data_IF_121124000548
#
_entry.id   IF_121124000548
#
_cell.length_a   1.000
_cell.length_b   1.000
_cell.length_c   1.000
_cell.angle_alpha   90.00
_cell.angle_beta   90.00
_cell.angle_gamma   90.00
#
_symmetry.space_group_name_H-M   'P 1'
#
loop_
_entity.id
_entity.type
_entity.pdbx_description
1 polymer ?
#
# COMPACT_ATOMS: atom_id res chain seq x y z
N UNK A 1 28.91 -19.80 11.52
CA UNK A 1 27.57 -20.34 10.38
C UNK A 1 27.84 -20.27 9.49
N UNK A 2 28.42 -20.92 8.46
CA UNK A 2 28.07 -21.51 6.86
C UNK A 2 27.01 -20.66 6.32
N UNK A 3 26.93 -19.45 5.57
CA UNK A 3 25.90 -18.73 5.37
C UNK A 3 25.03 -19.41 4.08
N UNK A 4 23.70 -19.87 4.45
CA UNK A 4 22.99 -20.54 3.67
C UNK A 4 22.70 -20.21 2.45
N UNK A 5 22.65 -21.74 1.33
CA UNK A 5 23.05 -21.28 -0.15
C UNK A 5 21.89 -20.29 -0.81
N UNK A 6 22.30 -19.75 -1.66
CA UNK A 6 21.38 -18.43 -2.17
C UNK A 6 20.48 -18.70 -2.42
N UNK A 7 19.56 -19.81 -2.27
CA UNK A 7 18.20 -20.54 -3.07
C UNK A 7 17.47 -20.62 -1.96
N UNK A 8 17.78 -20.70 -0.68
CA UNK A 8 17.01 -21.58 0.71
C UNK A 8 16.81 -19.91 1.02
N UNK A 9 17.44 -18.67 1.30
CA UNK A 9 17.66 -17.66 1.54
C UNK A 9 15.48 -16.39 1.72
N UNK A 10 15.51 -16.75 0.84
CA UNK A 10 14.21 -16.37 0.39
C UNK A 10 12.72 -17.06 1.47
N UNK A 11 12.86 -18.26 0.74
CA UNK A 11 11.94 -19.21 2.08
C UNK A 11 12.33 -19.25 3.68
N UNK A 12 13.34 -18.97 4.14
CA UNK A 12 13.82 -18.75 5.18
C UNK A 12 12.85 -17.18 5.66
N UNK A 13 13.23 -16.45 4.57
CA UNK A 13 12.80 -14.92 5.11
C UNK A 13 11.39 -14.76 5.14
N UNK A 14 10.30 -15.45 4.38
CA UNK A 14 9.40 -15.74 4.24
C UNK A 14 8.51 -16.46 5.20
N UNK A 15 9.10 -17.70 5.96
CA UNK A 15 9.11 -18.00 6.89
C UNK A 15 8.91 -17.44 8.09
N UNK A 16 9.81 -16.44 8.19
CA UNK A 16 10.24 -15.41 9.49
C UNK A 16 9.46 -14.58 9.54
N UNK A 17 8.68 -13.95 8.56
CA UNK A 17 7.61 -12.99 8.30
C UNK A 17 6.49 -13.50 8.86
N UNK A 18 6.36 -14.50 8.08
CA UNK A 18 4.85 -15.51 8.70
C UNK A 18 4.72 -15.75 10.03
N UNK A 19 5.56 -15.91 10.40
CA UNK A 19 5.30 -16.03 12.35
C UNK A 19 5.28 -14.52 12.74
N UNK A 20 5.98 -13.80 12.48
CA UNK A 20 5.31 -12.73 13.40
C UNK A 20 4.40 -12.29 12.54
N UNK A 21 3.89 -12.62 11.16
CA UNK A 21 2.50 -12.36 10.75
C UNK A 21 1.20 -12.83 11.69
N UNK A 22 1.74 -13.80 11.87
CA UNK A 22 0.51 -15.23 12.85
C UNK A 22 0.64 -14.17 14.59
N UNK A 23 1.82 -13.93 15.03
CA UNK A 23 1.74 -13.46 16.24
C UNK A 23 0.98 -12.29 16.06
N UNK A 24 1.67 -11.36 14.91
CA UNK A 24 0.54 -9.77 15.01
C UNK A 24 -0.43 -9.76 15.18
N UNK A 25 -1.24 -10.82 14.15
CA UNK A 25 -2.52 -11.25 13.77
C UNK A 25 -3.45 -11.53 14.44
N UNK A 26 -2.27 -12.32 16.11
CA UNK A 26 -3.08 -13.72 16.46
C UNK A 26 -4.61 -13.27 17.33
N UNK A 27 -5.47 -13.66 17.71
CA UNK A 27 -5.66 -15.65 17.49
C UNK A 27 -6.33 -15.72 15.99
N UNK A 28 -6.33 -14.29 15.01
CA UNK A 28 -7.21 -15.04 13.93
C UNK A 28 -6.72 -16.09 13.12
N UNK A 29 -5.74 -16.65 13.12
CA UNK A 29 -5.64 -17.60 12.62
C UNK A 29 -6.36 -19.27 12.98
N UNK A 30 -6.74 -19.11 14.48
CA UNK A 30 -8.45 -19.85 14.71
C UNK A 30 -9.23 -19.89 14.09
N UNK A 31 -9.60 -18.24 13.81
CA UNK A 31 -10.94 -18.39 13.46
C UNK A 31 -11.14 -17.19 12.27
N UNK A 32 -10.53 -18.09 11.37
CA UNK A 32 -10.05 -17.44 9.71
C UNK A 32 -11.47 -17.70 9.18
N UNK A 33 -13.09 -18.43 9.49
CA UNK A 33 -14.01 -18.62 8.55
C UNK A 33 -14.89 -17.20 9.79
N UNK A 34 -15.02 -17.01 10.72
CA UNK A 34 -16.23 -15.90 11.44
C UNK A 34 -15.47 -15.37 12.02
N UNK A 35 -14.18 -14.30 12.01
CA UNK A 35 -13.73 -13.27 12.61
C UNK A 35 -12.92 -12.43 11.58
N UNK A 36 -13.02 -11.27 11.62
CA UNK A 36 -12.08 -10.28 11.25
C UNK A 36 -10.53 -9.74 11.78
N UNK A 37 -9.56 -9.21 11.39
CA UNK A 37 -8.38 -8.82 11.82
C UNK A 37 -8.59 -7.46 12.32
N UNK A 38 -8.67 -6.85 13.32
CA UNK A 38 -8.37 -5.92 14.06
C UNK A 38 -10.32 -5.41 14.67
N UNK A 39 -9.78 -4.18 15.17
CA UNK A 39 -11.18 -3.53 15.75
C UNK A 39 -11.79 -2.38 14.84
N UNK A 40 -12.72 -2.07 15.43
CA UNK A 40 -13.78 -0.89 14.33
C UNK A 40 -13.29 0.64 15.03
N UNK A 41 -12.29 0.69 14.95
CA UNK A 41 -11.63 2.42 15.20
C UNK A 41 -12.33 3.61 14.83
N UNK A 42 -13.11 3.56 13.51
CA UNK A 42 -14.04 4.28 12.86
C UNK A 42 -15.33 4.23 13.00
N UNK A 43 -15.69 2.61 14.06
CA UNK A 43 -16.83 2.34 14.02
C UNK A 43 -17.55 1.37 12.50
N UNK A 44 -18.35 0.80 12.72
CA UNK A 44 -18.76 -0.25 11.61
C UNK A 44 -18.58 0.64 9.79
N UNK A 45 -17.76 -0.81 9.59
CA UNK A 45 -17.33 -0.84 8.56
C UNK A 45 -17.73 -1.58 7.51
N UNK A 46 -18.41 -1.21 6.27
CA UNK A 46 -19.49 -2.44 5.05
C UNK A 46 -18.32 -3.31 4.32
N UNK A 47 -16.98 -2.39 4.39
CA UNK A 47 -16.06 -2.71 3.17
C UNK A 47 -15.65 -4.07 3.20
N UNK A 48 -15.16 -4.71 4.30
CA UNK A 48 -15.04 -6.20 4.51
C UNK A 48 -16.13 -7.03 3.51
N UNK A 49 -17.22 -6.40 4.21
CA UNK A 49 -17.96 -7.60 3.85
C UNK A 49 -19.08 -7.39 2.19
N UNK A 50 -18.59 -5.96 1.21
CA UNK A 50 -19.13 -5.78 0.27
C UNK A 50 -17.82 -6.80 -0.50
N UNK A 51 -16.24 -7.11 0.03
CA UNK A 51 -15.33 -7.99 -0.78
C UNK A 51 -15.51 -9.25 -0.63
N UNK A 52 -16.36 -9.39 0.60
CA UNK A 52 -16.30 -11.04 0.44
C UNK A 52 -18.03 -11.54 -0.29
N UNK A 53 -18.83 -10.13 -0.58
CA UNK A 53 -19.52 -10.30 -1.80
C UNK A 53 -19.22 -10.38 -3.21
N UNK A 54 -18.25 -9.49 -3.24
CA UNK A 54 -17.10 -9.86 -4.27
C UNK A 54 -16.62 -11.17 -5.23
N UNK A 55 -16.32 -12.00 -3.88
CA UNK A 55 -15.70 -13.22 -4.02
C UNK A 55 -16.73 -14.15 -4.19
N UNK A 56 -17.89 -13.87 -4.12
CA UNK A 56 -19.15 -14.85 -3.73
C UNK A 56 -19.78 -15.05 -5.67
N UNK A 57 -20.31 -13.21 -5.84
CA UNK A 57 -20.59 -12.65 -7.10
C UNK A 57 -19.55 -13.46 -8.48
N UNK A 58 -18.23 -13.01 -8.08
CA UNK A 58 -17.28 -13.96 -8.91
C UNK A 58 -16.97 -15.13 -8.88
N UNK A 59 -17.36 -15.40 -7.96
CA UNK A 59 -17.68 -17.33 -8.40
C UNK A 59 -18.96 -18.20 -9.04
N UNK A 60 -19.98 -17.08 -8.31
CA UNK A 60 -21.12 -17.37 -9.47
C UNK A 60 -21.24 -17.04 -10.94
N UNK A 61 -20.24 -15.67 -11.34
CA UNK A 61 -19.84 -15.47 -12.93
C UNK A 61 -19.31 -16.64 -13.26
N UNK A 62 -18.04 -17.46 -12.25
CA UNK A 62 -17.30 -18.03 -13.23
C UNK A 62 -18.13 -19.52 -13.12
N UNK A 63 -18.93 -19.62 -12.36
CA UNK A 63 -19.76 -21.04 -12.56
C UNK A 63 -21.00 -20.98 -13.68
N UNK A 64 -21.67 -19.48 -14.08
CA UNK A 64 -22.53 -19.40 -14.78
C UNK A 64 -22.33 -19.20 -16.24
N UNK A 65 -20.94 -19.20 -16.18
CA UNK A 65 -20.24 -19.12 -17.79
C UNK A 65 -20.70 -17.60 -18.38
N UNK A 66 -21.07 -16.85 -17.89
CA UNK A 66 -21.16 -15.25 -17.99
C UNK A 66 -19.87 -14.87 -18.49
N UNK A 67 -19.26 -14.48 -19.26
CA UNK A 67 -18.21 -13.91 -19.45
C UNK A 67 -17.10 -12.90 -18.97
N UNK A 68 -16.06 -13.14 -18.72
CA UNK A 68 -14.80 -13.08 -18.24
C UNK A 68 -15.20 -11.57 -17.87
N UNK A 69 -16.14 -11.02 -18.69
CA UNK A 69 -15.49 -9.44 -18.54
C UNK A 69 -16.80 -8.52 -17.59
N UNK A 70 -17.46 -9.47 -16.64
CA UNK A 70 -17.98 -8.82 -15.55
C UNK A 70 -17.26 -8.42 -14.59
N UNK A 71 -16.10 -9.10 -14.24
CA UNK A 71 -15.42 -8.97 -12.78
C UNK A 71 -14.03 -8.65 -13.02
N UNK A 72 -13.70 -7.77 -14.40
CA UNK A 72 -12.78 -6.41 -14.47
C UNK A 72 -13.16 -5.25 -13.57
N UNK A 73 -14.13 -5.01 -13.39
CA UNK A 73 -14.51 -3.81 -12.30
C UNK A 73 -14.08 -3.88 -10.94
N UNK A 74 -13.85 -4.69 -10.30
CA UNK A 74 -13.82 -5.27 -8.73
C UNK A 74 -12.39 -5.97 -8.62
N UNK A 75 -11.16 -5.30 -8.67
CA UNK A 75 -9.70 -5.32 -8.07
C UNK A 75 -9.47 -7.07 -8.36
N UNK A 76 -9.09 -7.23 -9.93
CA UNK A 76 -9.13 -8.14 -9.90
C UNK A 76 -8.01 -9.22 -9.59
N UNK A 77 -7.01 -8.90 -9.13
CA UNK A 77 -5.93 -9.36 -8.63
C UNK A 77 -6.09 -10.04 -7.14
N UNK A 78 -7.22 -9.47 -6.37
CA UNK A 78 -7.79 -9.67 -5.05
C UNK A 78 -9.07 -10.59 -5.34
N UNK A 79 -10.25 -10.14 -6.28
CA UNK A 79 -11.30 -10.97 -6.43
C UNK A 79 -11.44 -12.24 -6.82
N UNK A 80 -10.43 -12.53 -7.94
CA UNK A 80 -10.09 -14.14 -8.47
C UNK A 80 -9.82 -14.69 -7.25
N UNK A 81 -8.47 -14.20 -6.75
CA UNK A 81 -7.84 -15.44 -5.71
C UNK A 81 -8.88 -15.76 -4.77
N UNK A 82 -9.84 -14.73 -4.50
CA UNK A 82 -10.99 -14.52 -3.11
C UNK A 82 -11.83 -15.62 -3.64
N UNK A 83 -12.52 -15.30 -4.72
CA UNK A 83 -13.15 -15.98 -5.44
C UNK A 83 -12.91 -17.81 -5.20
N UNK A 84 -11.78 -18.43 -5.97
CA UNK A 84 -11.40 -18.99 -5.59
C UNK A 84 -10.93 -20.37 -4.42
N UNK A 85 -10.42 -18.93 -3.19
CA UNK A 85 -10.10 -19.54 -1.89
C UNK A 85 -11.81 -19.27 -1.52
N UNK A 86 -12.89 -18.90 -1.30
CA UNK A 86 -14.17 -18.76 -1.05
C UNK A 86 -14.46 -20.43 -1.53
N UNK A 87 -13.97 -21.04 -2.63
CA UNK A 87 -14.68 -22.29 -2.96
C UNK A 87 -14.28 -23.54 -2.34
N UNK A 88 -12.77 -22.99 -1.28
CA UNK A 88 -12.10 -24.01 -0.90
C UNK A 88 -12.38 -23.85 0.99
N UNK A 89 -12.31 -22.78 0.98
CA UNK A 89 -13.20 -22.45 2.81
C UNK A 89 -14.56 -22.01 2.79
N UNK A 90 -14.62 -20.60 2.74
CA UNK A 90 -15.58 -19.87 3.21
C UNK A 90 -14.74 -18.41 2.59
N UNK A 91 -15.64 -17.38 2.31
CA UNK A 91 -15.66 -15.77 2.03
C UNK A 91 -14.46 -15.08 2.94
N UNK A 92 -15.00 -15.61 4.19
CA UNK A 92 -14.31 -14.81 5.63
C UNK A 92 -12.76 -15.19 5.69
N UNK A 93 -12.70 -16.79 5.36
CA UNK A 93 -11.41 -17.42 5.18
C UNK A 93 -11.07 -16.91 4.00
N UNK A 94 -11.40 -16.86 2.98
CA UNK A 94 -10.65 -16.45 1.57
C UNK A 94 -9.89 -14.77 1.81
N UNK A 95 -11.01 -13.99 2.75
CA UNK A 95 -10.66 -12.15 2.85
C UNK A 95 -9.42 -12.67 4.18
N UNK A 96 -9.55 -13.46 4.65
CA UNK A 96 -8.15 -13.68 5.58
C UNK A 96 -7.12 -14.50 5.26
N UNK A 97 -6.99 -15.14 4.53
CA UNK A 97 -5.97 -15.49 3.96
C UNK A 97 -5.36 -14.75 2.69
N UNK A 98 -6.17 -13.95 2.05
CA UNK A 98 -5.47 -12.90 1.39
C UNK A 98 -5.21 -11.68 1.89
N UNK A 99 -5.97 -11.07 3.50
CA UNK A 99 -4.90 -10.51 4.29
C UNK A 99 -3.72 -10.77 5.30
N UNK A 100 -3.44 -12.14 5.48
CA UNK A 100 -2.48 -12.46 5.93
C UNK A 100 -1.48 -12.67 5.24
N UNK A 101 -1.24 -12.83 3.64
CA UNK A 101 -0.52 -13.52 3.13
C UNK A 101 0.35 -12.22 2.35
N UNK A 102 -0.61 -10.94 2.48
CA UNK A 102 -0.43 -9.52 2.49
C UNK A 102 1.01 -9.13 3.41
N UNK A 103 1.28 -9.35 4.50
CA UNK A 103 1.96 -9.17 5.42
C UNK A 103 3.57 -9.85 4.90
N UNK A 104 3.62 -11.37 5.35
CA UNK A 104 4.81 -11.90 4.45
C UNK A 104 5.42 -11.42 3.22
N UNK A 105 4.59 -11.21 2.05
CA UNK A 105 4.90 -11.00 0.66
C UNK A 105 5.36 -9.90 0.64
N UNK A 106 5.02 -8.50 1.34
CA UNK A 106 5.38 -7.20 1.39
C UNK A 106 6.57 -7.37 2.55
N UNK A 107 6.99 -7.91 3.54
CA UNK A 107 8.13 -8.39 4.10
C UNK A 107 9.66 -8.66 3.13
N UNK A 108 8.53 -10.12 2.65
CA UNK A 108 9.83 -10.95 1.38
C UNK A 108 10.24 -9.61 0.36
N UNK A 109 9.18 -9.41 -0.36
CA UNK A 109 9.35 -8.08 -1.55
C UNK A 109 10.34 -6.97 -1.12
N UNK A 110 10.19 -6.39 0.03
CA UNK A 110 11.19 -5.05 0.74
C UNK A 110 12.33 -5.74 1.00
N UNK A 111 12.47 -6.78 1.41
CA UNK A 111 13.60 -7.60 2.02
C UNK A 111 14.85 -7.60 0.65
N UNK A 112 14.02 -8.03 -0.65
CA UNK A 112 14.97 -8.12 -1.73
C UNK A 112 14.57 -7.08 -2.21
N UNK A 113 14.58 -5.94 -2.30
CA UNK A 113 14.24 -4.64 -2.90
C UNK A 113 15.95 -3.98 -1.97
N UNK A 114 15.54 -4.02 -0.41
CA UNK A 114 16.52 -3.43 0.06
C UNK A 114 18.16 -4.35 0.14
N UNK A 115 18.00 -5.79 -0.23
CA UNK A 115 19.48 -6.70 -0.55
C UNK A 115 19.84 -5.99 -1.80
N UNK A 116 19.15 -5.82 -2.80
CA UNK A 116 19.76 -5.13 -3.81
C UNK A 116 20.21 -3.82 -3.92
N UNK A 117 19.74 -3.42 -2.60
CA UNK A 117 20.65 -1.95 -2.42
C UNK A 117 21.84 -1.43 -1.89
N UNK A 118 21.36 -2.57 -0.34
CA UNK A 118 22.66 -2.76 1.03
C UNK A 118 23.30 -3.71 0.41
N UNK A 119 22.88 -4.90 0.10
CA UNK A 119 24.37 -6.00 0.04
C UNK A 119 24.03 -7.01 1.64
N UNK A 120 23.35 -5.95 2.53
CA UNK A 120 23.00 -6.47 4.07
C UNK A 120 21.96 -7.55 4.44
N UNK A 121 22.33 -8.63 4.40
CA UNK A 121 20.58 -9.67 4.77
C UNK A 121 20.32 -9.05 6.00
N UNK A 122 20.50 -8.68 7.18
CA UNK A 122 20.06 -8.34 8.31
C UNK A 122 19.38 -7.05 8.65
N UNK A 123 20.15 -6.05 8.16
CA UNK A 123 19.33 -4.59 7.21
C UNK A 123 18.60 -4.39 6.66
N UNK A 124 18.54 -5.64 5.35
CA UNK A 124 17.06 -5.64 5.00
C UNK A 124 16.13 -6.47 5.15
N UNK A 125 16.33 -7.25 6.70
CA UNK A 125 15.29 -8.25 6.99
C UNK A 125 14.61 -6.89 7.78
N UNK A 126 15.10 -5.81 8.70
CA UNK A 126 14.53 -4.89 9.18
C UNK A 126 13.73 -3.83 8.62
N UNK A 127 13.98 -3.52 7.26
CA UNK A 127 13.30 -3.02 5.84
C UNK A 127 11.52 -3.51 6.06
N UNK A 128 12.01 -4.74 5.93
CA UNK A 128 11.11 -5.36 5.24
C UNK A 128 9.87 -5.66 6.75
N UNK A 129 10.40 -5.74 8.17
CA UNK A 129 9.52 -5.23 9.09
C UNK A 129 9.05 -3.86 9.22
N UNK A 130 9.90 -3.28 8.57
CA UNK A 130 9.14 -1.81 8.80
C UNK A 130 8.31 -1.45 7.76
N UNK A 131 8.21 -1.74 6.38
CA UNK A 131 7.24 -1.51 5.44
C UNK A 131 6.28 -2.33 6.01
N UNK A 132 5.90 -3.95 6.14
CA UNK A 132 5.03 -4.93 6.43
C UNK A 132 4.33 -4.67 7.59
N UNK A 133 5.05 -4.22 8.78
CA UNK A 133 4.14 -3.95 9.84
C UNK A 133 4.20 -2.77 10.21
N UNK A 134 3.66 -1.78 9.13
CA UNK A 134 3.71 -0.31 9.40
C UNK A 134 2.41 0.29 9.98
N UNK A 135 2.39 1.10 10.61
CA UNK A 135 0.92 1.71 11.32
C UNK A 135 -0.12 1.71 9.83
N UNK A 136 0.27 2.30 8.67
CA UNK A 136 -0.53 2.56 7.68
C UNK A 136 -0.92 1.13 6.78
N UNK A 137 0.15 -0.43 7.00
CA UNK A 137 -0.63 -1.44 6.47
C UNK A 137 -1.59 -1.76 7.58
N UNK A 138 -1.84 -2.16 8.68
CA UNK A 138 -2.23 -2.91 9.56
C UNK A 138 -3.55 -2.04 9.83
N UNK A 139 -3.67 -0.70 10.07
CA UNK A 139 -5.02 0.18 10.01
C UNK A 139 -5.72 -0.29 8.79
N UNK A 140 -4.98 -0.38 7.83
CA UNK A 140 -5.85 -0.62 6.21
C UNK A 140 -6.30 -1.93 6.27
N UNK A 141 -5.75 -2.96 6.94
CA UNK A 141 -6.12 -4.37 6.98
C UNK A 141 -7.00 -4.16 7.55
N UNK A 142 -7.59 -3.71 8.66
CA UNK A 142 -8.25 -3.67 9.82
C UNK A 142 -9.91 -3.65 8.72
N UNK A 143 -9.82 -2.88 7.51
CA UNK A 143 -11.30 -2.27 6.79
C UNK A 143 -10.98 -2.88 5.39
N UNK A 144 -9.73 -2.48 4.93
CA UNK A 144 -9.53 -1.93 3.22
C UNK A 144 -8.76 -3.50 2.73
N UNK A 145 -9.44 -4.41 2.49
CA UNK A 145 -8.29 -5.91 2.23
C UNK A 145 -7.39 -5.38 0.53
N UNK A 146 -8.04 -4.80 -0.13
CA UNK A 146 -7.53 -4.57 -1.23
C UNK A 146 -6.44 -2.95 -1.02
N UNK A 147 -6.21 -2.41 -0.04
CA UNK A 147 -5.48 -1.37 -0.02
C UNK A 147 -4.56 -2.28 1.29
N UNK A 148 -5.02 -3.53 2.05
CA UNK A 148 -3.82 -3.95 2.61
C UNK A 148 -2.80 -4.99 1.43
N UNK A 149 -3.36 -5.22 0.31
CA UNK A 149 -2.47 -5.89 -0.40
C UNK A 149 -1.15 -5.07 -1.43
N UNK A 150 -0.28 -4.26 0.03
CA UNK A 150 0.95 -3.38 -0.28
C UNK A 150 2.16 -4.06 -0.94
N UNK A 151 2.44 -5.36 -1.03
CA UNK A 151 3.23 -6.42 -1.01
C UNK A 151 3.94 -5.71 -2.76
N UNK A 152 2.75 -5.40 -3.63
CA UNK A 152 3.22 -5.33 -5.28
C UNK A 152 4.29 -3.62 -5.38
N UNK A 153 4.01 -2.97 -4.26
CA UNK A 153 5.10 -1.67 -4.96
C UNK A 153 6.91 -2.01 -4.21
N UNK A 154 6.72 -2.61 -3.45
CA UNK A 154 8.44 -3.15 -3.66
C UNK A 154 8.77 -4.15 -4.61
N UNK A 155 7.54 -5.18 -5.10
CA UNK A 155 8.03 -5.82 -6.38
C UNK A 155 8.26 -4.86 -7.34
N UNK A 156 7.04 -3.89 -7.81
CA UNK A 156 7.71 -2.78 -9.13
C UNK A 156 8.42 -2.67 -8.59
N UNK A 157 8.79 -1.86 -8.07
CA UNK A 157 10.08 -0.89 -7.89
C UNK A 157 11.33 -1.56 -7.87
N UNK A 158 11.67 -2.99 -7.45
CA UNK A 158 12.90 -3.74 -7.54
C UNK A 158 12.52 -4.34 -9.12
N UNK A 159 11.83 -4.36 -9.69
CA UNK A 159 11.21 -4.86 -11.13
C UNK A 159 12.24 -3.95 -11.97
N UNK A 160 11.77 -2.45 -11.82
CA UNK A 160 12.19 -0.91 -12.93
C UNK A 160 14.01 -0.96 -12.29
N UNK A 161 14.42 -1.42 -11.18
CA UNK A 161 15.78 -1.23 -10.62
C UNK A 161 16.80 -2.50 -11.35
N UNK A 162 16.05 -3.82 -11.30
CA UNK A 162 16.39 -5.14 -11.95
C UNK A 162 16.56 -4.54 -13.45
N UNK A 163 15.67 -3.78 -13.73
CA UNK A 163 15.68 -3.84 -15.51
C UNK A 163 16.69 -2.91 -16.23
N UNK A 164 16.54 -1.82 -15.75
CA UNK A 164 17.82 -0.53 -15.79
C UNK A 164 18.99 -1.01 -15.65
N UNK A 165 19.62 -1.71 -14.71
CA UNK A 165 20.51 -2.20 -14.35
C UNK A 165 21.29 -3.16 -15.86
N UNK A 166 20.05 -3.97 -15.82
CA UNK A 166 20.19 -5.11 -17.33
C UNK A 166 18.83 -5.16 -17.80
N UNK A 167 18.85 -4.93 -19.09
CA UNK A 167 17.62 -5.61 -19.26
C UNK A 167 17.59 -6.74 -19.84
N UNK A 168 16.79 -7.92 -19.93
CA UNK A 168 16.18 -9.00 -20.11
C UNK A 168 14.26 -9.64 -20.22
N UNK A 169 14.46 -10.41 -20.84
CA UNK A 169 12.85 -11.03 -20.92
C UNK A 169 12.13 -11.11 -19.82
N UNK A 170 12.66 -12.06 -19.02
CA UNK A 170 12.26 -11.90 -18.16
C UNK A 170 12.16 -10.94 -17.21
N UNK A 171 12.80 -10.20 -17.01
CA UNK A 171 12.89 -8.53 -15.91
C UNK A 171 11.69 -7.97 -16.68
N UNK A 172 11.63 -7.62 -18.15
CA UNK A 172 10.51 -7.12 -18.79
C UNK A 172 9.42 -7.81 -18.37
N UNK A 173 8.90 -9.03 -18.01
CA UNK A 173 7.72 -9.61 -17.35
C UNK A 173 7.74 -9.39 -16.56
N UNK A 174 9.21 -9.49 -15.18
CA UNK A 174 8.59 -9.05 -13.61
C UNK A 174 8.37 -7.10 -13.61
N UNK A 175 8.76 -6.33 -14.72
CA UNK A 175 7.97 -5.27 -14.79
C UNK A 175 6.55 -5.24 -14.93
N UNK A 176 6.27 -5.31 -16.03
CA UNK A 176 4.98 -5.94 -16.49
C UNK A 176 3.50 -6.65 -15.97
N UNK A 177 4.17 -7.93 -15.56
CA UNK A 177 3.24 -8.35 -14.03
C UNK A 177 3.25 -7.81 -12.89
N UNK A 178 4.45 -7.15 -12.19
CA UNK A 178 4.62 -6.28 -11.02
C UNK A 178 3.60 -5.20 -11.11
N UNK A 179 3.48 -4.20 -12.50
CA UNK A 179 2.34 -3.48 -12.66
C UNK A 179 1.25 -3.92 -13.06
N UNK A 180 0.92 -4.51 -13.71
CA UNK A 180 -0.44 -5.15 -14.07
C UNK A 180 -1.72 -5.88 -12.42
N UNK A 181 -0.22 -6.32 -11.44
CA UNK A 181 -0.73 -6.44 -10.49
C UNK A 181 -1.34 -5.25 -9.52
N UNK A 182 -0.37 -4.30 -9.47
CA UNK A 182 -0.94 -3.03 -8.74
C UNK A 182 -2.16 -2.47 -9.42
N UNK A 183 -2.02 -2.45 -10.66
CA UNK A 183 -3.17 -1.54 -12.21
C UNK A 183 -4.69 -2.61 -10.83
N UNK A 184 -4.78 -3.59 -11.12
CA UNK A 184 -5.37 -4.60 -10.94
C UNK A 184 -6.03 -4.94 -9.82
N UNK A 185 -5.24 -4.34 -8.69
CA UNK A 185 -5.28 -4.64 -7.50
C UNK A 185 -6.22 -3.77 -6.63
N UNK A 186 -5.72 -2.41 -6.87
CA UNK A 186 -7.10 -1.30 -6.30
C UNK A 186 -6.36 0.10 -7.41
N UNK A 187 -7.64 0.95 -7.78
CA UNK A 187 -7.59 2.00 -8.34
C UNK A 187 -6.60 3.05 -7.67
N UNK A 188 -6.60 3.13 -6.60
CA UNK A 188 -5.68 4.18 -6.22
C UNK A 188 -3.74 3.54 -6.23
N UNK A 189 -3.63 1.81 -6.44
CA UNK A 189 -2.49 1.57 -6.74
C UNK A 189 -1.80 2.49 -7.94
N UNK A 190 -3.17 1.76 -9.45
CA UNK A 190 -2.86 2.43 -10.63
C UNK A 190 -2.09 3.78 -10.49
N UNK A 191 -2.97 4.85 -9.92
CA UNK A 191 -2.59 6.40 -9.60
C UNK A 191 -1.04 6.32 -9.12
N UNK A 192 -1.05 5.43 -8.34
CA UNK A 192 0.31 5.26 -7.50
C UNK A 192 1.99 4.79 -8.42
N UNK A 193 1.44 3.81 -8.89
CA UNK A 193 2.32 3.24 -9.82
C UNK A 193 1.98 4.01 -11.09
N UNK A 194 1.40 4.67 -11.60
CA UNK A 194 1.67 5.55 -13.07
C UNK A 194 2.53 6.74 -12.54
N UNK A 195 2.16 7.66 -10.83
CA UNK A 195 3.09 8.52 -10.71
C UNK A 195 4.78 8.22 -10.14
N UNK A 196 4.55 6.99 -9.56
CA UNK A 196 5.72 6.92 -9.26
C UNK A 196 6.93 6.06 -10.47
N UNK A 197 6.30 5.77 -11.58
CA UNK A 197 6.38 5.34 -13.44
C UNK A 197 7.12 6.48 -13.56
N UNK A 198 6.16 7.41 -14.09
CA UNK A 198 7.03 8.93 -14.53
C UNK A 198 7.90 9.61 -13.26
N UNK A 199 7.67 9.65 -12.08
CA UNK A 199 8.67 10.23 -11.25
C UNK A 199 10.01 9.28 -11.85
N UNK A 200 10.14 7.85 -11.23
CA UNK A 200 11.28 7.05 -11.91
C UNK A 200 11.86 7.18 -13.29
N UNK A 201 11.21 7.47 -14.30
CA UNK A 201 11.67 7.84 -15.43
C UNK A 201 12.35 8.82 -16.09
N UNK A 202 11.67 10.07 -15.03
CA UNK A 202 12.16 11.65 -15.70
C UNK A 202 13.12 11.53 -14.33
N UNK A 203 13.67 10.47 -13.19
CA UNK A 203 14.63 10.46 -12.65
C UNK A 203 15.84 9.96 -12.98
N UNK A 204 15.72 8.51 -13.52
CA UNK A 204 16.44 7.75 -14.45
C UNK A 204 16.93 8.77 -15.93
N UNK A 205 16.09 9.30 -16.11
CA UNK A 205 16.08 10.21 -17.87
C UNK A 205 17.18 11.50 -17.43
N UNK A 206 16.85 12.08 -16.47
CA UNK A 206 18.02 13.17 -16.07
C UNK A 206 19.01 12.91 -15.79
N UNK A 207 19.73 11.45 -14.86
CA UNK A 207 20.59 11.22 -14.55
C UNK A 207 21.70 10.98 -15.50
N UNK A 208 20.48 10.00 -16.66
CA UNK A 208 21.59 9.26 -17.84
C UNK A 208 21.61 10.81 -18.64
N UNK A 209 21.04 12.32 -18.70
CA UNK A 209 21.39 13.03 -19.76
C UNK A 209 22.39 13.43 -18.93
N UNK A 210 22.79 13.85 -17.58
CA UNK A 210 23.29 14.21 -16.93
C UNK A 210 24.89 14.01 -17.04
N UNK A 211 24.87 12.44 -16.70
CA UNK A 211 26.03 11.83 -16.17
C UNK A 211 26.32 10.56 -17.26
N UNK A 212 25.65 10.41 -18.12
CA UNK A 212 25.67 9.23 -19.40
C UNK A 212 27.18 9.19 -19.67
N UNK A 213 28.05 10.76 -19.95
CA UNK A 213 29.08 10.74 -20.98
C UNK A 213 30.18 10.36 -19.77
N UNK A 214 30.09 10.69 -18.35
CA UNK A 214 31.16 10.17 -17.52
C UNK A 214 31.27 8.71 -16.84
N UNK A 215 29.91 8.46 -17.40
CA UNK A 215 29.72 7.67 -16.48
C UNK A 215 29.63 5.94 -17.09
N UNK A 216 29.97 5.93 -18.30
CA UNK A 216 29.60 5.17 -19.26
C UNK A 216 28.38 4.37 -19.66
N UNK A 217 27.39 4.95 -19.32
CA UNK A 217 26.03 4.20 -18.86
C UNK A 217 25.28 4.21 -20.00
N UNK A 218 24.38 3.22 -20.77
CA UNK A 218 24.38 2.90 -21.84
C UNK A 218 22.59 3.28 -21.54
N UNK A 219 22.00 4.11 -22.29
CA UNK A 219 20.76 4.71 -22.56
C UNK A 219 19.58 3.36 -23.27
N UNK A 220 20.51 2.33 -23.81
CA UNK A 220 19.39 1.49 -24.47
C UNK A 220 18.41 0.71 -23.46
N UNK A 221 18.77 0.36 -21.94
CA UNK A 221 17.72 -0.27 -20.75
C UNK A 221 16.82 0.79 -21.00
N UNK A 222 17.08 2.50 -20.98
CA UNK A 222 15.98 3.40 -20.37
C UNK A 222 15.16 3.35 -21.58
N UNK A 223 15.35 3.22 -22.60
CA UNK A 223 14.05 3.39 -23.85
C UNK A 223 13.64 1.64 -23.96
N UNK A 224 14.10 0.98 -24.13
CA UNK A 224 13.42 -0.19 -24.04
C UNK A 224 12.50 -0.22 -22.97
N UNK A 225 12.96 -0.46 -21.25
CA UNK A 225 11.78 0.34 -19.96
C UNK A 225 10.73 1.16 -20.57
N UNK A 226 11.05 2.45 -21.02
CA UNK A 226 9.66 3.47 -22.01
C UNK A 226 8.86 2.59 -22.97
N UNK A 227 9.78 1.98 -24.31
CA UNK A 227 8.58 1.24 -25.35
C UNK A 227 7.87 0.13 -24.02
N UNK A 228 7.90 -0.86 -23.33
CA UNK A 228 7.84 -1.77 -22.58
C UNK A 228 6.59 -1.59 -21.45
N UNK A 229 6.88 -0.47 -21.14
CA UNK A 229 5.46 0.61 -20.18
C UNK A 229 4.48 1.23 -21.48
N UNK A 230 5.15 1.58 -22.23
CA UNK A 230 4.25 2.42 -23.63
C UNK A 230 3.39 1.03 -24.09
N UNK A 231 4.34 0.22 -24.35
CA UNK A 231 2.95 -1.11 -24.64
C UNK A 231 2.22 -1.95 -23.36
N UNK A 232 2.79 -1.78 -22.78
CA UNK A 232 1.86 -2.23 -21.56
C UNK A 232 0.78 -1.43 -21.76
N UNK A 233 0.75 -0.09 -21.50
CA UNK A 233 -0.32 0.79 -20.98
C UNK A 233 -1.32 1.17 -22.44
N UNK A 234 -0.93 0.71 -23.93
CA UNK A 234 -1.80 0.32 -24.89
C UNK A 234 -2.48 -1.02 -24.21
N UNK A 235 -1.70 -1.69 -24.14
CA UNK A 235 -2.43 -3.42 -24.06
C UNK A 235 -3.82 -3.37 -22.64
N UNK A 236 -3.28 -2.56 -21.79
CA UNK A 236 -4.05 -2.15 -20.70
C UNK A 236 -5.19 -1.06 -20.72
N UNK A 237 -5.46 -0.27 -21.81
CA UNK A 237 -5.83 0.71 -22.48
C UNK A 237 -7.15 -0.31 -23.24
N UNK A 238 -6.90 -1.15 -24.35
CA UNK A 238 -7.20 -2.25 -24.50
C UNK A 238 -8.51 -2.76 -24.33
N UNK A 239 -7.81 -3.10 -23.19
CA UNK A 239 -8.21 -4.38 -22.39
C UNK A 239 -9.56 -3.69 -21.35
N UNK A 240 -9.09 -2.48 -21.08
CA UNK A 240 -9.99 -1.45 -20.36
C UNK A 240 -11.36 -0.72 -21.10
N UNK A 241 -10.90 -0.89 -22.66
CA UNK A 241 -11.79 0.03 -23.63
C UNK A 241 -13.30 -0.03 -23.78
N UNK A 242 -13.51 -1.31 -23.71
CA UNK A 242 -14.91 -1.44 -22.94
C UNK A 242 -16.01 -1.00 -22.26
N UNK A 243 -15.13 -0.57 -21.16
CA UNK A 243 -15.53 0.00 -19.90
C UNK A 243 -15.48 1.26 -19.92
N UNK A 244 -14.47 2.12 -20.86
CA UNK A 244 -14.46 3.91 -20.70
C UNK A 244 -15.44 4.76 -20.66
N UNK A 245 -16.56 3.79 -21.94
CA UNK A 245 -18.15 4.56 -22.06
C UNK A 245 -18.86 4.56 -21.02
N UNK A 246 -18.97 3.49 -20.24
CA UNK A 246 -19.44 3.25 -18.75
C UNK A 246 -18.77 4.40 -17.87
N UNK A 247 -17.35 4.24 -17.84
CA UNK A 247 -17.13 5.33 -17.15
C UNK A 247 -17.05 6.78 -17.22
N UNK A 248 -17.53 7.13 -18.60
CA UNK A 248 -17.24 8.27 -19.37
C UNK A 248 -18.51 8.78 -19.07
N UNK A 249 -19.79 8.01 -19.04
CA UNK A 249 -21.28 8.49 -19.45
C UNK A 249 -21.31 8.45 -17.29
N UNK A 250 -20.86 7.67 -16.22
CA UNK A 250 -21.15 7.76 -14.94
C UNK A 250 -20.41 8.93 -14.32
N UNK A 251 -19.28 9.22 -15.03
CA UNK A 251 -18.32 10.07 -14.52
C UNK A 251 -18.31 11.05 -13.09
N UNK A 252 -19.67 12.19 -13.34
CA UNK A 252 -20.20 12.68 -12.30
C UNK A 252 -20.27 12.04 -10.72
N UNK A 253 -20.71 10.53 -11.37
CA UNK A 253 -20.54 10.13 -10.11
C UNK A 253 -19.87 9.47 -9.12
N UNK A 254 -18.71 9.04 -10.37
CA UNK A 254 -17.45 8.34 -9.48
C UNK A 254 -16.63 9.81 -8.90
N UNK A 255 -16.81 11.05 -9.70
CA UNK A 255 -16.08 12.26 -9.31
C UNK A 255 -16.37 12.50 -7.43
N UNK A 256 -15.45 12.38 -6.81
CA UNK A 256 -15.52 12.65 -5.50
C UNK A 256 -15.83 13.81 -5.07
N UNK A 257 -16.47 14.00 -3.86
CA UNK A 257 -16.25 15.51 -3.35
C UNK A 257 -15.52 15.98 -3.39
N UNK A 258 -14.90 17.73 -3.49
CA UNK A 258 -13.81 18.30 -3.18
C UNK A 258 -13.41 18.27 -1.61
N UNK A 259 -14.67 18.24 -0.47
CA UNK A 259 -14.56 18.53 0.64
C UNK A 259 -14.47 17.02 1.33
N UNK A 260 -14.79 15.96 0.66
CA UNK A 260 -13.61 14.89 1.25
C UNK A 260 -12.26 14.57 0.99
N UNK A 261 -11.65 14.90 -0.70
CA UNK A 261 -10.41 15.55 -0.61
C UNK A 261 -9.62 16.33 0.60
N UNK A 262 -10.19 17.44 0.79
CA UNK A 262 -9.99 18.21 2.06
C UNK A 262 -9.82 17.29 3.29
N UNK A 263 -10.84 16.47 3.82
CA UNK A 263 -11.13 15.78 4.67
C UNK A 263 -10.17 14.67 4.32
N UNK A 264 -9.95 13.46 3.52
CA UNK A 264 -8.88 12.31 3.14
C UNK A 264 -7.26 12.83 2.83
N UNK A 265 -7.26 14.12 2.87
CA UNK A 265 -6.01 14.72 2.84
C UNK A 265 -4.88 14.21 3.90
N UNK A 266 -3.57 14.38 3.77
CA UNK A 266 -3.15 13.89 5.13
C UNK A 266 -2.61 15.61 5.79
N UNK A 267 -2.21 15.89 7.36
CA UNK A 267 -1.92 16.37 7.89
C UNK A 267 -0.33 16.26 8.41
N UNK A 268 0.70 17.52 7.97
CA UNK A 268 1.60 17.29 8.90
C UNK A 268 2.05 16.95 10.41
N UNK A 269 0.72 17.05 10.79
CA UNK A 269 1.09 16.45 12.17
C UNK A 269 0.51 15.18 12.78
N UNK A 270 0.09 14.49 11.29
CA UNK A 270 -0.35 13.07 11.28
C UNK A 270 1.31 12.38 10.36
N UNK A 271 2.50 12.96 10.34
CA UNK A 271 3.37 12.29 10.94
C UNK A 271 4.31 12.13 11.88
N UNK A 272 3.86 12.83 13.13
CA UNK A 272 4.51 12.96 14.26
C UNK A 272 3.71 11.77 15.37
N UNK A 273 2.68 12.39 15.16
CA UNK A 273 1.36 11.30 16.65
C UNK A 273 2.29 9.83 16.29
N UNK A 274 2.30 8.83 17.64
CA UNK A 274 1.86 7.42 17.19
C UNK A 274 0.55 7.33 17.20
N UNK A 275 0.24 5.85 16.40
CA UNK A 275 -1.56 5.51 16.26
C UNK A 275 -1.76 5.40 17.57
N UNK A 276 -3.33 5.85 17.70
CA UNK A 276 -3.57 5.90 19.01
C UNK A 276 -4.31 4.29 19.76
N UNK A 277 -4.10 3.18 18.51
CA UNK A 277 -3.99 1.77 18.87
C UNK A 277 -2.80 1.38 19.26
N UNK A 278 -1.64 1.95 19.19
CA UNK A 278 -0.12 1.46 20.09
C UNK A 278 -0.26 1.68 21.57
N UNK A 279 0.22 0.10 22.21
CA UNK A 279 -0.74 0.43 23.38
C UNK A 279 0.68 0.88 24.53
N UNK A 280 1.56 1.18 23.82
CA UNK A 280 2.41 1.87 24.58
C UNK A 280 2.70 3.23 24.14
N UNK A 281 2.82 3.97 23.42
CA UNK A 281 2.70 5.13 22.60
C UNK A 281 1.37 5.95 22.03
N UNK A 282 0.69 5.51 22.25
CA UNK A 282 -1.00 6.03 22.09
C UNK A 282 -1.66 6.65 22.73
N UNK A 283 -1.13 7.02 24.12
CA UNK A 283 -1.92 7.64 24.43
C UNK A 283 -0.31 9.44 24.04
N UNK A 284 0.07 9.41 23.43
CA UNK A 284 0.74 10.54 22.93
C UNK A 284 0.55 10.77 21.78
N UNK A 285 -0.43 12.27 22.27
CA UNK A 285 -0.79 13.29 20.90
C UNK A 285 -2.19 12.97 20.92
N UNK A 286 -2.93 11.79 22.00
CA UNK A 286 -4.26 11.45 21.59
C UNK A 286 -5.34 12.43 21.70
N UNK A 287 -5.42 13.32 22.76
CA UNK A 287 -5.96 14.77 22.45
C UNK A 287 -6.00 15.28 21.77
N UNK A 288 -4.81 15.52 20.89
CA UNK A 288 -4.78 16.53 19.25
C UNK A 288 -5.45 15.70 18.23
N UNK A 289 -5.36 14.72 18.33
CA UNK A 289 -5.55 13.39 17.13
C UNK A 289 -7.27 13.54 16.97
N UNK A 290 -7.82 12.96 18.38
CA UNK A 290 -9.25 13.23 18.38
C UNK A 290 -10.06 14.50 18.72
N UNK A 291 -9.28 15.80 18.84
CA UNK A 291 -10.35 16.60 18.75
C UNK A 291 -9.85 17.18 17.57
N UNK A 292 -9.06 16.70 16.56
CA UNK A 292 -8.52 17.02 15.20
C UNK A 292 -9.70 15.93 13.92
N UNK A 293 -9.85 14.87 14.90
CA UNK A 293 -10.15 13.63 13.56
C UNK A 293 -11.57 12.99 13.63
N UNK A 294 -12.45 14.29 14.89
CA UNK A 294 -13.78 13.63 14.99
C UNK A 294 -14.35 13.44 13.50
N UNK A 295 -14.80 12.08 13.57
CA UNK A 295 -15.51 11.35 11.98
C UNK A 295 -14.82 11.00 10.94
N UNK A 296 -14.17 9.65 11.73
CA UNK A 296 -14.29 8.57 10.65
C UNK A 296 -13.32 8.54 9.60
N UNK A 297 -11.96 9.63 9.66
CA UNK A 297 -10.71 9.74 9.19
C UNK A 297 -9.62 9.33 9.70
N UNK A 298 -9.43 8.57 11.11
CA UNK A 298 -8.63 7.79 11.41
C UNK A 298 -8.03 6.75 11.04
N UNK A 299 -8.68 6.16 10.04
CA UNK A 299 -7.88 5.18 9.34
C UNK A 299 -7.07 5.57 8.20
N UNK A 300 -6.88 6.67 7.58
CA UNK A 300 -6.19 7.48 6.31
C UNK A 300 -5.49 8.01 7.14
N UNK A 301 -5.68 8.74 8.14
CA UNK A 301 -4.47 9.73 9.31
C UNK A 301 -3.16 9.03 10.06
N UNK A 302 -4.03 7.94 10.03
CA UNK A 302 -2.38 6.92 10.60
C UNK A 302 -1.24 6.57 9.90
N UNK A 303 -0.66 7.75 9.92
CA UNK A 303 0.52 8.09 9.02
C UNK A 303 1.50 7.92 9.52
N UNK A 304 1.68 7.82 10.66
CA UNK A 304 3.22 7.71 11.82
C UNK A 304 4.36 6.85 11.06
N UNK A 305 5.55 7.77 10.65
CA UNK A 305 7.06 7.10 9.87
C UNK A 305 7.43 5.83 11.37
N UNK A 306 7.40 6.58 12.23
CA UNK A 306 8.06 5.75 13.56
C UNK A 306 9.52 7.11 13.65
N UNK A 307 10.02 7.00 14.65
CA UNK A 307 11.37 8.11 15.17
C UNK A 307 12.53 7.16 14.77
N UNK A 308 12.30 5.89 15.10
CA UNK A 308 13.33 4.94 14.66
C UNK A 308 13.90 4.50 13.15
N UNK A 309 13.31 4.62 12.10
CA UNK A 309 13.14 4.50 10.58
C UNK A 309 13.80 5.88 10.07
N UNK A 310 13.42 7.04 10.91
CA UNK A 310 13.37 8.44 10.48
C UNK A 310 14.70 8.66 10.77
N UNK A 311 15.26 7.96 12.01
CA UNK A 311 16.35 8.36 12.29
C UNK A 311 17.93 7.73 11.81
N UNK A 312 17.04 6.16 11.49
CA UNK A 312 17.98 4.90 10.70
C UNK A 312 18.50 5.63 8.89
N UNK A 313 17.03 6.40 8.81
CA UNK A 313 17.00 6.96 7.25
C UNK A 313 17.85 8.19 6.75
N UNK A 314 18.43 9.02 7.91
CA UNK A 314 18.73 10.47 7.91
C UNK A 314 20.36 9.97 8.37
N UNK A 315 20.59 8.52 8.79
CA UNK A 315 21.95 8.50 9.38
C UNK A 315 22.61 7.69 8.15
N UNK A 316 21.82 7.22 7.31
CA UNK A 316 21.93 6.37 5.40
C UNK A 316 22.84 8.10 4.57
N UNK A 317 22.17 9.42 4.41
CA UNK A 317 22.34 10.15 3.76
C UNK A 317 23.41 10.78 4.04
N UNK A 318 24.04 10.47 5.59
CA UNK A 318 25.38 11.59 6.19
C UNK A 318 26.55 10.56 6.17
N UNK A 319 26.42 9.39 5.26
CA UNK A 319 27.40 8.46 5.64
C UNK A 319 27.64 8.13 4.48
N UNK A 320 26.47 8.07 3.26
CA UNK A 320 26.78 7.21 1.99
C UNK A 320 27.90 7.59 0.77
N UNK A 321 27.98 8.97 1.00
CA UNK A 321 28.89 9.48 0.13
C UNK A 321 30.42 8.74 -0.14
N UNK A 322 30.79 8.40 1.15
CA UNK A 322 32.36 7.92 1.31
C UNK A 322 32.65 6.45 1.53
N UNK A 323 31.70 5.81 0.94
CA UNK A 323 31.75 4.37 1.28
C UNK A 323 30.75 3.25 0.44
N UNK A 324 31.52 2.95 -0.86
CA UNK A 324 30.20 1.94 -1.85
C UNK A 324 29.33 0.96 -0.90
N UNK A 325 27.98 0.77 -1.60
CA UNK A 325 27.28 -0.54 -1.88
C UNK A 325 27.58 -1.50 -2.42
N UNK A 326 26.61 -2.59 -2.60
CA UNK A 326 27.29 -4.59 -3.25
C UNK A 326 27.74 -3.79 -5.22
N UNK A 327 27.29 -2.45 -5.63
CA UNK A 327 27.19 -2.18 -7.02
C UNK A 327 27.90 -0.56 -7.00
N UNK A 328 28.75 -0.45 -6.07
CA UNK A 328 29.63 0.72 -6.33
C UNK A 328 28.95 2.12 -5.54
N UNK A 329 29.62 3.01 -5.43
CA UNK A 329 29.54 4.57 -4.59
C UNK A 329 28.00 5.15 -5.32
N UNK A 330 28.45 5.35 -6.41
CA UNK A 330 27.81 6.14 -7.40
C UNK A 330 26.14 5.85 -7.61
N UNK A 331 26.05 4.43 -8.09
CA UNK A 331 24.80 3.66 -8.23
C UNK A 331 23.63 3.60 -6.93
N UNK A 332 24.65 3.47 -6.27
CA UNK A 332 24.12 3.21 -4.60
C UNK A 332 23.20 5.16 -3.94
N UNK A 333 24.24 5.75 -4.30
CA UNK A 333 24.12 7.28 -4.13
C UNK A 333 22.51 7.36 -4.81
N UNK A 334 22.28 7.25 -6.15
CA UNK A 334 21.58 7.15 -7.14
C UNK A 334 20.50 6.91 -6.62
N UNK A 335 20.37 5.80 -5.96
CA UNK A 335 19.20 5.07 -5.31
C UNK A 335 18.43 5.68 -4.05
N UNK A 336 19.54 5.87 -3.65
CA UNK A 336 19.23 6.87 -2.26
C UNK A 336 18.78 8.25 -2.52
N UNK A 337 19.25 8.75 -3.23
CA UNK A 337 18.61 10.33 -3.55
C UNK A 337 17.12 10.07 -4.10
N UNK A 338 16.78 9.18 -5.13
CA UNK A 338 15.64 8.82 -5.75
C UNK A 338 14.51 8.77 -4.28
N UNK A 339 15.06 7.84 -3.92
CA UNK A 339 13.64 7.53 -2.16
C UNK A 339 13.78 8.81 -1.61
N UNK A 340 14.50 9.57 -1.31
CA UNK A 340 14.45 11.13 -0.71
C UNK A 340 13.28 11.81 -1.33
N UNK A 341 13.93 11.98 -3.19
CA UNK A 341 12.95 12.93 -4.02
C UNK A 341 11.36 12.17 -3.84
N UNK A 342 11.77 10.87 -3.48
CA UNK A 342 10.27 10.54 -3.93
C UNK A 342 8.96 10.49 -2.52
N UNK A 343 9.89 10.42 -1.52
CA UNK A 343 9.30 10.63 0.41
C UNK A 343 8.67 12.42 -0.18
N UNK A 344 9.51 13.14 -0.77
CA UNK A 344 9.15 14.74 -0.81
C UNK A 344 7.90 14.57 -2.17
N UNK A 345 8.07 13.77 -2.55
CA UNK A 345 6.77 14.33 -3.72
C UNK A 345 5.71 13.05 -3.25
N UNK A 346 6.04 12.23 -2.91
CA UNK A 346 5.30 11.32 -1.83
C UNK A 346 3.78 12.75 -0.57
N UNK A 347 4.54 13.17 0.01
CA UNK A 347 4.57 14.12 1.21
C UNK A 347 3.72 15.46 0.39
N UNK A 348 4.42 15.91 -0.48
CA UNK A 348 3.44 17.05 -1.01
C UNK A 348 2.24 16.92 -1.61
N UNK A 349 2.08 15.44 -2.63
CA UNK A 349 1.00 15.38 -2.83
C UNK A 349 0.23 14.23 -1.99
N UNK A 350 0.44 14.16 -0.74
CA UNK A 350 -0.54 13.65 0.63
C UNK A 350 -1.29 15.04 1.10
N UNK A 351 -0.83 16.06 1.11
CA UNK A 351 -0.89 17.53 1.42
C UNK A 351 -2.27 18.32 1.48
N UNK A 352 -2.98 18.58 2.03
CA UNK A 352 -4.22 18.92 1.94
C UNK A 352 -3.97 19.87 0.27
N UNK A 353 -5.40 19.83 -0.26
CA UNK A 353 -4.82 20.45 -1.93
C UNK A 353 -5.30 22.25 -1.14
N UNK A 354 -5.40 22.29 -0.22
CA UNK A 354 -5.24 24.28 -0.08
C UNK A 354 -4.49 24.14 1.22
N UNK A 355 -3.77 25.02 1.97
CA UNK A 355 -3.05 25.66 2.71
C UNK A 355 -2.55 27.13 2.88
N UNK A 356 -3.03 27.34 4.36
CA UNK A 356 -3.27 28.81 4.73
C UNK A 356 -1.71 28.70 5.46
N UNK A 357 -0.59 29.81 5.05
CA UNK A 357 0.33 30.29 6.09
C UNK A 357 0.40 31.90 5.49
N UNK A 358 0.65 32.20 6.94
CA UNK A 358 0.61 33.46 6.98
C UNK A 358 -0.44 34.22 6.63
N UNK A 359 -1.74 33.61 6.43
CA UNK A 359 -2.79 34.23 5.64
C UNK A 359 -2.97 34.52 4.27
N UNK A 360 -1.97 33.86 3.96
CA UNK A 360 -2.26 33.41 2.23
C UNK A 360 -2.35 32.05 2.22
N UNK A 361 -3.52 32.26 1.44
CA UNK A 361 -4.33 30.94 0.78
C UNK A 361 -3.70 29.88 -0.46
N UNK A 362 -2.63 29.31 -0.80
CA UNK A 362 -2.07 28.35 -1.54
C UNK A 362 -2.71 27.15 -2.26
N UNK A 363 -2.56 27.19 -3.47
CA UNK A 363 -3.39 25.45 -3.74
C UNK A 363 -1.68 24.58 -3.95
N UNK A 364 -1.76 23.57 -3.41
CA UNK A 364 -0.99 22.39 -3.55
C UNK A 364 -1.05 21.70 -4.73
N UNK A 365 0.09 21.08 -5.27
CA UNK A 365 0.04 20.52 -6.08
C UNK A 365 -0.98 19.15 -6.09
N UNK A 366 -1.47 18.79 -5.05
CA UNK A 366 -3.38 17.82 -4.65
C UNK A 366 -4.33 18.31 -5.38
N UNK A 367 -4.39 20.19 -5.12
CA UNK A 367 -5.32 20.60 -6.34
C UNK A 367 -5.51 20.39 -7.66
N UNK A 368 -4.34 19.76 -8.18
CA UNK A 368 -3.98 20.12 -9.47
C UNK A 368 -4.47 18.44 -10.59
N UNK A 369 -3.81 17.74 -9.06
CA UNK A 369 -4.23 16.24 -9.27
C UNK A 369 -5.34 16.50 -8.68
N UNK A 370 -6.52 16.73 -8.50
CA UNK A 370 -7.44 16.32 -8.06
C UNK A 370 -8.33 16.72 -9.55
N UNK A 371 -8.30 18.17 -9.69
CA UNK A 371 -8.44 18.75 -11.46
C UNK A 371 -8.48 17.75 -12.41
N UNK A 372 -6.89 16.68 -12.56
CA UNK A 372 -6.93 15.60 -13.41
C UNK A 372 -7.46 14.46 -13.01
N UNK A 373 -7.92 13.98 -11.86
CA UNK A 373 -8.53 13.06 -11.71
C UNK A 373 -9.54 12.81 -10.40
N UNK A 374 -10.40 13.67 -10.62
CA UNK A 374 -11.13 14.07 -9.56
C UNK A 374 -12.11 12.57 -9.17
N UNK A 375 -11.67 11.41 -9.29
CA UNK A 375 -12.41 10.03 -8.89
C UNK A 375 -11.76 9.98 -7.45
N UNK A 376 -10.23 10.71 -7.21
CA UNK A 376 -9.40 10.09 -6.59
C UNK A 376 -9.83 11.04 -4.45
N UNK A 377 -10.53 10.44 -3.60
CA UNK A 377 -10.17 11.14 -3.05
C UNK A 377 -9.47 11.56 -1.68
N UNK A 378 -8.86 10.36 -1.52
CA UNK A 378 -7.98 9.99 -0.04
C UNK A 378 -6.08 10.05 -0.41
N UNK A 379 -5.95 11.27 -0.38
CA UNK A 379 -4.54 11.30 -0.64
C UNK A 379 -3.82 10.99 0.69
N UNK A 380 -4.29 11.11 1.77
CA UNK A 380 -3.21 10.83 2.45
C UNK A 380 -2.36 9.15 2.14
N UNK A 381 -3.56 8.80 1.76
CA UNK A 381 -2.62 7.32 1.09
C UNK A 381 -1.39 7.41 0.84
N UNK A 382 -0.87 8.67 0.25
CA UNK A 382 0.94 8.55 -0.71
C UNK A 382 1.06 8.31 0.31
N UNK A 383 1.15 7.98 1.93
CA UNK A 383 2.06 7.56 2.51
C UNK A 383 2.60 5.99 2.51
N UNK A 384 1.46 5.27 1.69
CA UNK A 384 2.37 4.20 1.93
C UNK A 384 4.06 4.29 0.84
N UNK A 385 4.17 5.17 -0.30
CA UNK A 385 5.23 5.55 -0.84
C UNK A 385 6.21 5.87 0.44
N UNK A 386 5.90 6.68 0.74
CA UNK A 386 6.62 7.08 2.29
C UNK A 386 7.00 6.44 3.02
N UNK A 387 6.58 5.48 3.37
CA UNK A 387 7.12 4.13 4.19
C UNK A 387 7.81 3.28 3.29
N UNK A 388 7.31 3.06 2.14
CA UNK A 388 8.32 2.17 1.25
C UNK A 388 9.68 2.89 1.24
N UNK A 389 9.83 3.88 1.27
CA UNK A 389 11.18 4.63 0.78
C UNK A 389 11.92 4.76 2.50
N UNK A 390 10.86 4.96 3.14
CA UNK A 390 11.61 4.74 4.63
C UNK A 390 12.44 3.87 4.77
N UNK A 391 11.72 3.05 4.97
CA UNK A 391 12.31 1.28 5.15
C UNK A 391 13.56 1.14 4.47
N UNK A 392 13.27 1.23 3.69
CA UNK A 392 14.74 0.96 2.43
C UNK A 392 15.64 2.23 3.07
N UNK A 393 15.44 3.47 2.97
CA UNK A 393 16.50 3.80 3.23
C UNK A 393 17.39 3.70 5.17
N UNK A 394 16.08 3.35 5.49
CA UNK A 394 16.73 2.86 7.19
C UNK A 394 17.12 1.72 6.71
N UNK A 395 17.04 0.44 6.36
CA UNK A 395 18.27 -0.45 6.16
C UNK A 395 19.52 0.18 5.61
N UNK A 396 19.92 1.27 4.68
CA UNK A 396 21.27 1.56 4.37
C UNK A 396 21.71 2.19 5.72
N UNK A 397 20.75 2.49 7.17
CA UNK A 397 21.11 3.65 7.87
C UNK A 397 21.63 1.76 9.15
N UNK A 398 20.47 0.95 8.84
CA UNK A 398 21.12 -0.08 10.12
C UNK A 398 22.34 -1.13 8.97
N UNK A 399 22.88 -1.25 7.94
CA UNK A 399 23.93 -1.50 7.24
C UNK A 399 25.48 -0.80 7.80
N UNK A 400 25.01 0.47 7.83
CA UNK A 400 26.35 1.06 8.68
C UNK A 400 26.59 0.63 10.36
N UNK A 401 25.35 0.87 10.72
CA UNK A 401 25.13 0.64 12.33
C UNK A 401 25.85 -0.66 12.47
N UNK A 402 25.26 -2.09 12.12
CA UNK A 402 25.66 -3.73 12.18
C UNK A 402 27.58 -3.76 11.29
N UNK A 403 27.62 -2.71 10.26
CA UNK A 403 28.94 -3.36 10.27
C UNK A 403 29.76 -2.67 10.79
N UNK A 404 29.76 -1.25 11.52
CA UNK A 404 30.08 -0.58 12.68
C UNK A 404 30.55 -1.16 13.71
N UNK A 405 29.52 -1.65 14.41
CA UNK A 405 29.68 -2.67 15.60
C UNK A 405 28.85 -4.15 15.29
N UNK A 406 29.71 -4.94 14.52
CA UNK A 406 29.74 -6.10 14.48
C UNK A 406 29.96 -7.00 15.35
N UNK A 407 30.61 -6.75 15.80
CA UNK A 407 31.15 -7.65 17.74
C UNK A 407 29.57 -7.28 18.76
N UNK A 408 29.16 -6.29 18.48
CA UNK A 408 27.87 -6.32 19.20
C UNK A 408 26.57 -6.91 19.00
N UNK A 409 26.31 -8.22 19.17
CA UNK A 409 25.36 -9.15 18.96
C UNK A 409 23.73 -8.50 19.35
N UNK A 410 24.19 -7.68 20.39
CA UNK A 410 22.95 -7.17 21.09
C UNK A 410 21.68 -5.91 20.36
N UNK A 411 22.86 -5.68 19.50
CA UNK A 411 21.93 -4.16 18.70
C UNK A 411 21.05 -4.75 17.63
N UNK A 412 21.04 -5.44 16.85
CA UNK A 412 20.06 -5.85 16.48
C UNK A 412 18.75 -6.54 17.16
N UNK A 413 18.74 -6.93 18.39
CA UNK A 413 17.85 -7.42 19.66
C UNK A 413 17.08 -5.59 19.54
N UNK A 414 18.17 -4.60 19.76
CA UNK A 414 17.87 -3.25 20.58
C UNK A 414 16.73 -2.83 19.33
N UNK A 415 17.07 -2.89 18.27
CA UNK A 415 16.60 -2.10 17.10
C UNK A 415 15.28 -2.73 17.06
N UNK A 416 15.24 -4.00 17.04
CA UNK A 416 13.93 -4.97 17.09
C UNK A 416 13.23 -4.77 18.21
N UNK A 417 14.05 -4.30 19.23
CA UNK A 417 12.70 -3.93 20.43
C UNK A 417 11.78 -2.98 20.24
N UNK A 418 13.21 -1.91 20.03
CA UNK A 418 12.37 -0.49 19.32
C UNK A 418 11.57 0.10 18.47
N UNK A 419 11.54 -0.94 17.36
CA UNK A 419 10.42 -1.07 16.27
C UNK A 419 9.28 -1.44 16.98
N UNK A 420 9.22 -2.56 17.62
CA UNK A 420 8.15 -3.44 18.15
C UNK A 420 7.62 -2.56 18.97
N UNK A 421 8.10 -1.38 19.88
CA UNK A 421 7.61 -0.65 20.72
C UNK A 421 6.83 0.59 19.93
N UNK A 422 7.85 1.15 18.53
CA UNK A 422 7.03 1.97 17.75
C UNK A 422 5.76 1.43 16.89
N UNK A 423 5.39 -0.02 16.43
CA UNK A 423 4.88 -0.37 15.19
C UNK A 423 3.72 -0.82 16.08
N UNK A 424 4.24 -2.02 17.33
CA UNK A 424 2.73 -2.75 17.26
C UNK A 424 1.82 -2.00 17.66
N UNK A 425 0.49 -3.00 17.38
CA UNK A 425 -0.82 -2.74 18.00
C UNK A 425 -1.19 -3.78 18.92
N UNK A 426 -0.22 -4.82 19.42
CA UNK A 426 -0.23 -5.58 20.47
C UNK A 426 0.64 -5.42 21.83
N UNK A 427 -0.17 -5.87 22.99
CA UNK A 427 -1.51 -6.67 23.19
C UNK A 427 -2.38 -5.04 23.72
N UNK A 428 -3.98 -5.11 23.64
CA UNK A 428 -4.46 -6.42 23.40
C UNK A 428 -4.45 -7.07 21.71
N UNK A 429 -4.27 -8.24 21.63
CA UNK A 429 -4.99 -8.84 20.32
C UNK A 429 -6.45 -8.49 19.90
N UNK A 430 -6.14 -8.08 18.74
CA UNK A 430 -7.55 -7.19 17.77
C UNK A 430 -7.88 -8.22 17.15
N UNK A 431 -9.08 -8.85 17.21
CA UNK A 431 -10.40 -9.57 16.35
C UNK A 431 -11.55 -9.38 16.44
N UNK A 432 -12.39 -9.79 15.56
CA UNK A 432 -14.27 -8.43 15.80
C UNK A 432 -14.77 -10.31 15.12
N UNK A 433 -15.45 -11.17 15.74
CA UNK A 433 -16.53 -11.66 15.20
C UNK A 433 -17.06 -10.86 13.82
N UNK A 434 -17.67 -11.73 12.68
CA UNK A 434 -18.47 -11.19 11.83
C UNK A 434 -19.86 -10.96 12.39
N UNK A 435 -20.22 -10.08 11.90
CA UNK A 435 -21.81 -8.98 12.14
C UNK A 435 -22.94 -10.51 11.26
N UNK A 436 -23.49 -11.33 11.64
CA UNK A 436 -24.87 -11.93 11.52
C UNK A 436 -25.51 -10.90 10.52
N UNK A 437 -26.19 -11.41 9.46
CA UNK A 437 -27.19 -10.58 8.33
C UNK A 437 -26.47 -9.77 7.24
N UNK A 438 -25.50 -9.51 7.45
CA UNK A 438 -24.96 -8.63 6.55
C UNK A 438 -24.79 -9.16 5.28
N UNK A 439 -23.98 -10.64 4.84
CA UNK A 439 -23.40 -11.15 3.84
C UNK A 439 -25.33 -11.44 2.98
N UNK A 440 -25.11 -11.04 1.44
CA UNK A 440 -26.59 -11.12 0.83
C UNK A 440 -26.04 -12.98 0.75
N UNK A 441 -27.32 -13.58 0.56
CA UNK A 441 -27.64 -15.13 0.16
C UNK A 441 -27.30 -15.15 -1.15
N UNK A 442 -26.47 -16.15 -1.84
CA UNK A 442 -26.27 -16.68 -3.36
C UNK A 442 -27.77 -16.12 -3.92
N UNK A 443 -28.80 -16.80 -3.30
CA UNK A 443 -30.15 -16.82 -3.64
C UNK A 443 -30.73 -15.30 -4.12
N UNK A 444 -30.41 -14.56 -3.05
CA UNK A 444 -31.00 -12.90 -3.22
C UNK A 444 -30.42 -12.35 -4.83
N UNK A 445 -28.71 -12.64 -4.62
CA UNK A 445 -28.09 -11.91 -6.31
C UNK A 445 -28.45 -12.41 -7.01
N UNK A 446 -29.04 -13.60 -7.31
CA UNK A 446 -29.92 -14.36 -8.38
C UNK A 446 -30.96 -13.61 -8.86
N UNK A 447 -31.66 -13.25 -8.11
CA UNK A 447 -33.33 -12.54 -8.16
C UNK A 447 -33.10 -11.46 -8.78
N UNK A 448 -32.60 -10.54 -8.10
CA UNK A 448 -32.18 -9.44 -8.80
C UNK A 448 -31.76 -9.23 -10.34
N UNK A 449 -30.99 -10.19 -10.75
CA UNK A 449 -30.76 -10.34 -12.18
C UNK A 449 -31.62 -10.72 -13.11
N UNK A 450 -32.37 -11.40 -12.55
CA UNK A 450 -33.77 -11.98 -13.53
C UNK A 450 -35.28 -11.26 -13.82
N UNK A 451 -35.18 -9.74 -13.35
CA UNK A 451 -36.54 -8.76 -13.63
C UNK A 451 -35.73 -7.36 -13.88
N UNK A 452 -35.11 -7.36 -15.18
CA UNK A 452 -35.40 -5.91 -15.85
C UNK A 452 -36.07 -4.53 -15.74
N UNK A 453 -37.69 -5.56 -15.57
CA UNK A 453 -38.27 -3.76 -15.31
C UNK A 453 -38.49 -3.23 -14.12
N UNK A 454 -37.62 -3.81 -12.97
CA UNK A 454 -38.02 -3.53 -11.74
C UNK A 454 -36.81 -2.45 -11.33
N UNK A 455 -36.58 -1.48 -11.63
CA UNK A 455 -36.13 -0.14 -11.28
C UNK A 455 -36.18 -0.66 -10.02
N UNK A 456 -35.44 -0.72 -9.17
CA UNK A 456 -35.19 -0.54 -7.79
C UNK A 456 -33.94 0.70 -8.02
N UNK A 457 -34.35 1.86 -8.03
CA UNK A 457 -33.76 3.38 -7.79
C UNK A 457 -33.05 3.24 -6.70
N UNK A 458 -31.81 2.73 -6.86
CA UNK A 458 -30.92 2.79 -5.12
C UNK A 458 -29.75 2.03 -5.05
N UNK A 459 -29.23 1.20 -5.43
CA UNK A 459 -28.22 0.13 -5.06
C UNK A 459 -26.42 0.38 -4.92
N UNK A 460 -26.47 1.54 -5.96
CA UNK A 460 -25.17 1.85 -5.80
C UNK A 460 -24.97 3.73 -5.16
N UNK A 461 -26.10 4.15 -5.13
CA UNK A 461 -25.92 5.89 -4.62
C UNK A 461 -26.72 6.02 -3.21
N UNK A 462 -26.97 5.08 -2.38
CA UNK A 462 -28.15 4.87 -1.35
C UNK A 462 -27.92 4.53 0.04
N UNK A 463 -26.59 4.81 0.42
CA UNK A 463 -26.50 4.70 1.88
C UNK A 463 -26.25 6.05 2.75
N UNK A 464 -26.98 6.84 2.61
CA UNK A 464 -27.34 8.30 3.59
C UNK A 464 -27.12 7.23 5.14
N UNK A 465 -26.17 7.81 5.82
CA UNK A 465 -25.53 7.78 7.24
C UNK A 465 -27.54 7.73 8.24
N UNK A 466 -27.57 6.32 8.27
CA UNK A 466 -28.61 6.86 9.74
C UNK A 466 -27.98 7.28 10.66
N UNK A 467 -27.76 8.28 11.07
CA UNK A 467 -27.12 8.74 12.45
C UNK A 467 -27.03 10.02 12.27
N UNK A 468 -28.22 10.89 12.11
CA UNK A 468 -28.53 11.84 13.41
C UNK A 468 -30.01 12.55 12.97
N UNK A 469 -31.03 11.45 13.28
CA UNK A 469 -32.49 12.34 13.84
C UNK A 469 -32.35 12.81 15.69
N UNK A 470 -32.21 14.02 15.42
CA UNK A 470 -32.92 14.57 17.13
C UNK A 470 -31.97 15.72 17.15
N UNK A 471 -32.83 17.10 16.95
CA UNK A 471 -32.70 18.06 17.41
C UNK A 471 -33.63 19.24 16.56
N UNK A 472 -34.59 19.31 16.21
CA UNK A 472 -35.59 20.49 15.64
C UNK A 472 -35.25 21.62 16.37
N UNK A 473 -35.90 22.60 16.05
CA UNK A 473 -36.08 23.92 17.22
C UNK A 473 -35.96 24.61 17.86
N UNK A 474 -35.03 25.55 18.11
CA UNK A 474 -35.69 26.84 18.49
C UNK A 474 -34.75 28.01 17.86
N UNK A 475 -34.98 29.24 17.70
CA UNK A 475 -34.24 30.40 16.92
C UNK A 475 -33.62 30.37 15.99
#
# INVERSE_FOLDING_TARGET
MPEPHPSRRPLLIFTAYSLVTLLFTGPLVFRLGSSLYGHELVGFNIDPYAEMDCFLAVRQVYLNHHGLLFSLFIHPAVAYPGALLTGLFNEAAAFNILLLLSFPLAGLFTYLLAFQLTGHSLASFFAGLIYAFSPYHWVHAYYHLSLAQIQWFPLYLLALFLFTRRSSIPRAGLVLVSLALLLFTNYYYALFALLLTVFFLGYHGSYLLLFRAKAGVSARPFWLLVGILFSGSILFLLLVFPYLGYVYQNLPALAARYGDLLRYSSRPWGFIFPPLDNPFLGWIGRSHILSRLAGGTLVEHTLYPGVIPVLLAIAAGWGWRKKGGPHGPVLTSYSFLFLWLLIGLALVLSLPPVMTVGGLTMRMPSHYLYQAFPMFRSYARFGLLIYLSLALLAAGGLTRLFRRYSHKRWIPVLVFLLLFLEYTNIPPWRIRPLKPGILKHPSEISATTKDPGRTEEGSWGGLRTTGNKTLDDDR
#
